data_IF_031635031961
#
_entry.id   IF_031635031961
#
_cell.length_a   1.000
_cell.length_b   1.000
_cell.length_c   1.000
_cell.angle_alpha   90.00
_cell.angle_beta   90.00
_cell.angle_gamma   90.00
#
_symmetry.space_group_name_H-M   'P 1'
#
loop_
_entity.id
_entity.type
_entity.pdbx_description
1 polymer ?
#
# COMPACT_ATOMS: atom_id res chain seq x y z
N UNK A 1 -23.53 67.94 -4.29
CA UNK A 1 -22.39 67.26 -3.49
C UNK A 1 -22.57 65.81 -3.57
N UNK A 2 -21.45 64.96 -4.48
CA UNK A 2 -22.14 63.81 -5.16
C UNK A 2 -21.05 63.05 -4.33
N UNK A 3 -22.04 62.02 -3.55
CA UNK A 3 -21.63 60.75 -3.08
C UNK A 3 -21.12 59.72 -4.33
N UNK A 4 -19.79 59.28 -4.11
CA UNK A 4 -19.41 57.92 -5.00
C UNK A 4 -19.57 56.80 -4.03
N UNK A 5 -19.47 55.66 -4.96
CA UNK A 5 -19.34 54.60 -4.03
C UNK A 5 -18.40 54.06 -3.36
N UNK A 6 -18.40 52.66 -2.71
CA UNK A 6 -17.45 51.85 -2.38
C UNK A 6 -16.57 50.97 -2.94
N UNK A 7 -15.39 50.75 -2.46
CA UNK A 7 -14.67 49.91 -3.15
C UNK A 7 -14.69 48.51 -1.89
N UNK A 8 -14.90 47.33 -2.51
CA UNK A 8 -14.57 46.46 -1.41
C UNK A 8 -13.63 46.12 -1.10
N UNK A 9 -12.90 46.12 0.34
CA UNK A 9 -11.66 45.55 0.32
C UNK A 9 -10.98 44.06 0.25
N UNK A 10 -10.01 44.22 -0.10
CA UNK A 10 -9.33 42.69 -0.68
C UNK A 10 -10.08 41.63 0.01
N UNK A 11 -10.19 40.68 -0.47
CA UNK A 11 -10.89 39.54 -0.19
C UNK A 11 -9.44 38.63 0.64
N UNK A 12 -9.35 38.75 1.70
CA UNK A 12 -8.25 37.23 1.97
C UNK A 12 -8.77 36.49 1.87
N UNK A 13 -8.75 35.61 0.84
CA UNK A 13 -8.71 33.81 1.01
C UNK A 13 -8.22 32.61 1.75
N UNK A 14 -8.90 33.02 2.82
CA UNK A 14 -8.28 31.79 3.50
C UNK A 14 -8.02 30.58 3.01
N UNK A 15 -7.15 29.82 2.61
CA UNK A 15 -6.72 28.91 2.45
C UNK A 15 -7.25 28.03 3.23
N UNK A 16 -8.96 27.49 2.89
CA UNK A 16 -9.58 25.94 3.49
C UNK A 16 -8.99 24.47 3.27
N UNK A 17 -8.62 24.64 4.34
CA UNK A 17 -7.26 23.23 4.42
C UNK A 17 -8.86 22.07 4.48
N UNK A 18 -8.92 20.91 3.70
CA UNK A 18 -9.48 19.88 3.33
C UNK A 18 -9.74 19.27 4.30
N UNK A 19 -11.25 19.20 5.30
CA UNK A 19 -11.22 18.13 6.32
C UNK A 19 -11.16 16.89 5.18
N UNK A 20 -10.86 16.14 5.98
CA UNK A 20 -10.57 14.75 6.48
C UNK A 20 -11.58 14.01 7.03
N UNK A 21 -12.28 13.20 6.42
CA UNK A 21 -13.73 12.48 7.33
C UNK A 21 -13.23 11.36 7.26
N UNK A 22 -12.88 10.88 6.52
CA UNK A 22 -12.07 9.09 6.48
C UNK A 22 -10.55 8.83 6.80
N UNK A 23 -10.31 7.56 7.23
CA UNK A 23 -9.07 7.07 7.51
C UNK A 23 -8.82 5.47 7.22
N UNK A 24 -7.96 5.03 6.00
CA UNK A 24 -8.29 3.73 5.92
C UNK A 24 -7.01 3.13 6.17
N UNK A 25 -6.80 2.08 6.93
CA UNK A 25 -6.04 1.46 7.00
C UNK A 25 -5.93 -0.04 6.46
N UNK A 26 -4.22 -0.49 5.42
CA UNK A 26 -4.77 -1.79 5.47
C UNK A 26 -4.29 -2.48 6.38
N UNK A 27 -4.52 -3.94 6.30
CA UNK A 27 -4.51 -4.84 7.13
C UNK A 27 -2.94 -5.19 7.73
N UNK A 28 -2.41 -5.88 7.03
CA UNK A 28 -0.81 -6.51 7.09
C UNK A 28 0.16 -5.38 7.05
N UNK A 29 1.24 -5.98 8.62
CA UNK A 29 2.13 -5.10 8.93
C UNK A 29 1.05 -3.68 9.65
N UNK A 30 0.13 -3.48 9.47
CA UNK A 30 -0.31 -1.84 10.09
C UNK A 30 -1.39 -2.24 10.69
N UNK A 31 -2.56 -3.42 10.55
CA UNK A 31 -3.31 -3.59 11.90
C UNK A 31 -3.04 -4.88 12.32
N UNK A 32 -2.26 -6.08 11.59
CA UNK A 32 -2.28 -7.48 11.97
C UNK A 32 -0.49 -7.58 11.50
N UNK A 33 0.37 -7.82 12.76
CA UNK A 33 1.70 -8.52 12.52
C UNK A 33 1.58 -10.20 12.05
N UNK A 34 1.82 -9.75 10.66
CA UNK A 34 1.26 -11.25 10.25
C UNK A 34 2.05 -11.66 9.50
N UNK A 35 3.66 -11.12 9.49
CA UNK A 35 5.04 -10.99 9.15
C UNK A 35 5.40 -12.85 9.13
N UNK A 36 5.24 -13.66 10.11
CA UNK A 36 5.95 -14.44 11.02
C UNK A 36 4.94 -15.76 9.73
N UNK A 37 3.84 -15.26 9.82
CA UNK A 37 2.58 -16.30 8.82
C UNK A 37 2.79 -16.31 7.54
N UNK A 38 3.22 -15.30 7.18
CA UNK A 38 3.03 -14.68 5.91
C UNK A 38 4.58 -15.50 5.13
N UNK A 39 5.37 -15.72 6.16
CA UNK A 39 6.54 -16.22 6.06
C UNK A 39 6.52 -17.86 5.68
N UNK A 40 5.90 -18.48 6.86
CA UNK A 40 5.58 -19.37 7.03
C UNK A 40 4.79 -20.01 5.60
N UNK A 41 3.50 -19.49 5.23
CA UNK A 41 3.39 -19.94 3.97
C UNK A 41 3.57 -19.60 2.80
N UNK A 42 4.52 -18.13 2.48
CA UNK A 42 5.55 -18.51 1.00
C UNK A 42 6.26 -19.61 1.21
N UNK A 43 6.93 -20.11 2.45
CA UNK A 43 7.81 -21.14 2.33
C UNK A 43 7.14 -22.70 2.00
N UNK A 44 6.44 -22.59 2.31
CA UNK A 44 5.06 -23.66 2.08
C UNK A 44 5.22 -23.99 0.95
N UNK A 45 4.73 -23.00 0.37
CA UNK A 45 3.76 -23.11 -0.79
C UNK A 45 5.17 -23.03 -2.05
N UNK A 46 6.63 -22.56 -1.98
CA UNK A 46 7.50 -22.50 -2.34
C UNK A 46 8.21 -23.99 -2.64
N UNK A 47 7.91 -24.71 -1.23
CA UNK A 47 8.39 -25.92 -1.00
C UNK A 47 7.67 -26.71 -1.84
N UNK A 48 6.34 -26.96 -2.39
CA UNK A 48 5.49 -27.31 -2.67
C UNK A 48 5.38 -27.63 -4.27
N UNK A 49 5.60 -26.12 -4.92
CA UNK A 49 5.72 -25.71 -6.11
C UNK A 49 7.45 -26.22 -6.91
N UNK A 50 8.50 -25.15 -6.60
CA UNK A 50 9.50 -25.14 -6.88
C UNK A 50 10.54 -26.06 -6.42
N UNK A 51 10.11 -26.58 -5.23
CA UNK A 51 10.77 -27.74 -4.38
C UNK A 51 11.91 -27.42 -3.33
N UNK A 52 12.84 -28.58 -3.07
CA UNK A 52 13.74 -27.77 -1.89
C UNK A 52 14.62 -26.89 -2.09
N UNK A 53 15.22 -25.84 -1.26
CA UNK A 53 15.68 -24.96 -1.02
C UNK A 53 15.31 -23.91 0.26
N UNK A 54 16.12 -23.18 0.44
CA UNK A 54 15.54 -21.60 0.89
C UNK A 54 14.73 -20.69 0.09
N UNK A 55 13.27 -20.85 0.14
CA UNK A 55 12.71 -19.34 -0.02
C UNK A 55 12.93 -18.17 0.36
N UNK A 56 13.14 -17.45 -1.28
CA UNK A 56 13.55 -16.11 -1.45
C UNK A 56 12.56 -14.93 -0.46
N UNK A 57 12.05 -15.23 1.27
CA UNK A 57 11.40 -14.91 1.73
C UNK A 57 11.37 -13.06 1.67
N UNK A 58 13.00 -12.67 1.88
CA UNK A 58 13.57 -11.79 2.65
C UNK A 58 13.27 -10.83 1.00
N UNK A 59 13.58 -11.04 -0.08
CA UNK A 59 13.10 -10.30 -1.47
C UNK A 59 11.75 -10.24 -2.03
N UNK A 60 10.98 -11.40 -1.36
CA UNK A 60 9.56 -11.25 -1.57
C UNK A 60 8.92 -10.20 -0.77
N UNK A 61 9.56 -9.71 0.56
CA UNK A 61 9.22 -8.91 1.60
C UNK A 61 9.05 -7.14 1.06
N UNK A 62 10.46 -7.46 0.18
CA UNK A 62 10.34 -5.95 -0.20
C UNK A 62 9.25 -5.82 -1.48
N UNK A 63 8.90 -5.96 -1.73
CA UNK A 63 7.96 -5.92 -2.27
C UNK A 63 6.37 -5.87 -2.42
N UNK A 64 6.49 -6.27 -1.25
CA UNK A 64 4.80 -5.98 -0.55
C UNK A 64 4.10 -5.05 -0.43
N UNK A 65 2.75 -4.81 -0.46
CA UNK A 65 1.78 -3.73 -0.61
C UNK A 65 1.46 -4.03 -2.42
N UNK A 66 2.24 -4.72 -3.37
CA UNK A 66 1.96 -5.57 -4.70
C UNK A 66 1.09 -6.58 -4.62
N UNK A 67 0.47 -6.59 -6.05
CA UNK A 67 -0.50 -7.57 -5.98
C UNK A 67 0.44 -9.07 -6.20
N UNK A 68 0.40 -10.00 -5.56
CA UNK A 68 0.63 -10.89 -5.72
C UNK A 68 1.18 -11.65 -7.11
N UNK A 69 0.46 -11.67 -7.64
CA UNK A 69 1.06 -12.18 -9.53
C UNK A 69 2.17 -11.02 -9.99
N UNK A 70 1.83 -10.02 -9.84
CA UNK A 70 3.10 -8.89 -10.08
C UNK A 70 4.16 -9.46 -9.13
N UNK A 71 4.43 -8.82 -7.93
CA UNK A 71 5.19 -9.97 -7.05
C UNK A 71 6.26 -11.35 -8.20
N UNK A 72 5.32 -12.07 -8.48
CA UNK A 72 5.91 -13.54 -8.37
C UNK A 72 6.77 -13.16 -10.04
N UNK A 73 5.69 -12.65 -10.93
CA UNK A 73 6.59 -12.06 -12.22
C UNK A 73 7.56 -11.43 -12.00
N UNK A 74 7.95 -10.10 -11.59
CA UNK A 74 8.82 -9.67 -10.94
C UNK A 74 10.09 -10.54 -10.47
N UNK A 75 9.50 -11.41 -9.61
CA UNK A 75 11.06 -12.53 -8.80
C UNK A 75 11.25 -13.47 -9.73
N UNK A 76 10.55 -14.08 -10.87
CA UNK A 76 10.78 -14.92 -11.61
C UNK A 76 9.93 -16.47 -11.01
N UNK A 77 8.78 -16.25 -10.21
CA UNK A 77 8.86 -17.65 -9.56
C UNK A 77 7.27 -17.84 -9.79
N UNK A 78 7.46 -19.39 -9.97
CA UNK A 78 5.91 -20.14 -10.85
C UNK A 78 4.35 -19.33 -10.24
N UNK A 79 3.49 -18.86 -11.10
CA UNK A 79 1.97 -18.23 -10.66
C UNK A 79 1.32 -19.77 -9.71
N UNK A 80 1.64 -20.95 -10.11
CA UNK A 80 1.23 -22.14 -9.09
C UNK A 80 1.38 -21.93 -8.07
N UNK A 81 2.19 -21.01 -7.45
CA UNK A 81 2.60 -20.83 -5.69
C UNK A 81 1.15 -20.15 -5.45
N UNK A 82 0.52 -19.16 -6.47
CA UNK A 82 -0.88 -18.73 -5.93
C UNK A 82 -1.40 -19.84 -4.71
N UNK A 83 -2.15 -19.25 -3.78
CA UNK A 83 -3.20 -20.04 -3.27
C UNK A 83 -4.53 -20.19 -4.29
#
# INVERSE_FOLDING_TARGET
>A
MTTSPVEPSESTTATLIPVRDAVIFDLDGVIVDSLAVMNEAFSRAYAEVVGDGPAPFEEYQRHQGRYFTDIMEIMGLPLEMRP
#
